data_IF_308064016552
#
_entry.id   IF_308064016552
#
_cell.length_a   1.000
_cell.length_b   1.000
_cell.length_c   1.000
_cell.angle_alpha   90.00
_cell.angle_beta   90.00
_cell.angle_gamma   90.00
#
_symmetry.space_group_name_H-M   'P 1'
#
loop_
_entity.id
_entity.type
_entity.pdbx_description
1 polymer ?
#
# COMPACT_ATOMS: atom_id res chain seq x y z
N UNK A 1 9.55 6.37 18.02
CA UNK A 1 9.25 5.29 19.11
C UNK A 1 7.94 5.87 19.55
N UNK A 2 6.23 5.07 19.00
CA UNK A 2 5.42 5.61 19.37
C UNK A 2 5.26 6.59 21.14
N UNK A 3 4.30 7.94 20.75
CA UNK A 3 4.47 8.81 21.90
C UNK A 3 3.04 9.33 22.04
N UNK A 4 2.87 9.83 23.47
CA UNK A 4 1.70 10.05 23.81
C UNK A 4 1.20 11.70 23.62
N UNK A 5 0.60 12.47 23.70
CA UNK A 5 0.60 13.85 23.33
C UNK A 5 1.29 14.44 24.80
N UNK A 6 1.58 14.04 25.67
CA UNK A 6 2.69 14.15 26.97
C UNK A 6 3.64 13.89 26.58
N UNK A 7 4.10 13.78 25.19
CA UNK A 7 5.59 13.29 25.18
C UNK A 7 6.18 12.45 25.83
N UNK A 8 5.04 11.60 26.22
CA UNK A 8 5.90 10.38 27.23
C UNK A 8 5.74 9.17 26.47
N UNK A 9 6.92 8.59 26.34
CA UNK A 9 6.95 7.11 25.60
C UNK A 9 6.55 6.08 26.34
N UNK A 10 6.23 4.94 24.88
CA UNK A 10 5.43 3.51 25.42
C UNK A 10 6.40 2.58 25.83
N UNK A 11 5.82 2.13 26.85
CA UNK A 11 6.39 0.57 27.23
C UNK A 11 8.03 0.67 27.61
N UNK A 12 8.62 1.42 28.12
CA UNK A 12 9.80 1.56 28.90
C UNK A 12 10.24 0.83 29.59
N UNK A 13 11.48 0.11 29.00
CA UNK A 13 11.96 -0.76 30.15
C UNK A 13 12.82 -0.54 31.18
N UNK A 14 12.54 -0.52 31.89
CA UNK A 14 13.19 -0.05 33.46
C UNK A 14 14.57 -0.76 33.42
N UNK A 15 15.54 -1.44 33.20
CA UNK A 15 16.88 -1.92 33.17
C UNK A 15 17.55 -0.97 32.02
N UNK A 16 16.94 -0.88 30.95
CA UNK A 16 17.60 -0.28 29.90
C UNK A 16 17.09 1.30 29.57
N UNK A 17 16.59 1.63 29.76
CA UNK A 17 15.50 3.07 29.74
C UNK A 17 14.92 2.99 28.02
N UNK A 18 14.77 1.38 27.50
CA UNK A 18 15.00 1.51 25.90
C UNK A 18 13.17 1.64 25.59
N UNK A 19 12.05 2.30 25.28
CA UNK A 19 11.12 1.80 24.83
C UNK A 19 10.81 1.23 23.88
N UNK A 20 9.59 1.47 23.51
CA UNK A 20 8.79 0.03 22.29
C UNK A 20 9.44 1.32 21.12
N UNK A 21 10.15 0.13 20.10
CA UNK A 21 9.95 0.58 19.01
C UNK A 21 9.56 0.27 17.95
N UNK A 22 8.82 0.79 16.52
CA UNK A 22 8.17 0.11 15.59
C UNK A 22 8.98 1.26 14.41
N UNK A 23 9.14 -0.18 13.31
CA UNK A 23 9.71 0.58 12.65
C UNK A 23 8.99 0.09 11.25
N UNK A 24 9.46 1.56 10.18
CA UNK A 24 8.28 1.39 9.15
C UNK A 24 9.16 1.43 7.53
N UNK A 25 8.95 0.78 6.81
CA UNK A 25 9.68 0.78 5.41
C UNK A 25 8.78 0.74 4.32
N UNK A 26 9.06 1.95 3.28
CA UNK A 26 8.40 2.39 2.22
C UNK A 26 9.37 1.69 1.23
N UNK A 27 8.79 0.82 0.06
CA UNK A 27 9.57 0.22 -1.22
C UNK A 27 8.31 1.18 -1.98
N UNK A 28 8.96 2.39 -2.67
CA UNK A 28 8.15 3.13 -3.76
C UNK A 28 8.64 2.79 -5.31
N UNK A 29 7.43 2.64 -5.97
CA UNK A 29 7.85 1.96 -7.43
C UNK A 29 7.46 3.19 -8.39
N UNK A 30 7.71 3.28 -9.84
CA UNK A 30 7.45 4.25 -10.94
C UNK A 30 6.23 3.84 -11.00
N UNK A 31 5.21 3.25 -10.70
CA UNK A 31 3.75 3.23 -11.33
C UNK A 31 3.38 4.46 -9.86
N UNK A 32 3.55 4.87 -9.50
CA UNK A 32 3.01 5.46 -8.02
C UNK A 32 2.25 4.72 -6.98
N UNK A 33 2.63 3.68 -7.01
CA UNK A 33 2.89 2.41 -6.21
C UNK A 33 3.88 2.23 -4.77
N UNK A 34 3.44 2.21 -3.79
CA UNK A 34 4.00 1.84 -2.82
C UNK A 34 4.06 0.57 -1.56
N UNK A 35 4.99 -0.14 -0.79
CA UNK A 35 4.51 -0.91 -0.01
C UNK A 35 4.97 0.21 1.30
N UNK A 36 3.96 0.38 2.17
CA UNK A 36 4.31 0.37 3.78
C UNK A 36 4.07 -0.94 4.64
N UNK A 37 5.47 -1.25 5.23
CA UNK A 37 5.62 -2.55 6.08
C UNK A 37 6.09 -2.04 7.14
N UNK A 38 5.25 -2.39 8.21
CA UNK A 38 5.06 -1.86 9.81
C UNK A 38 5.46 -2.69 10.82
N UNK A 39 6.43 -3.03 11.13
CA UNK A 39 6.80 -3.60 12.06
C UNK A 39 7.49 -3.47 13.38
N UNK A 40 7.24 -4.13 14.57
CA UNK A 40 7.56 -4.46 15.86
C UNK A 40 7.69 -5.29 16.41
N UNK A 41 8.86 -5.23 17.82
CA UNK A 41 9.02 -6.81 18.86
C UNK A 41 7.38 -6.87 19.51
N UNK A 42 6.95 -8.34 19.24
CA UNK A 42 5.80 -9.49 19.35
C UNK A 42 6.00 -8.76 21.23
N UNK A 43 4.47 -8.49 21.49
CA UNK A 43 3.90 -8.81 22.81
C UNK A 43 4.11 -7.02 23.69
N UNK A 44 5.10 -6.01 22.29
CA UNK A 44 5.40 -4.40 23.09
C UNK A 44 4.78 -3.74 22.63
N UNK A 45 3.42 -3.79 21.73
CA UNK A 45 2.23 -2.96 20.96
C UNK A 45 1.34 -3.24 22.26
N UNK A 46 0.34 -2.00 22.62
CA UNK A 46 -0.57 -2.17 23.96
C UNK A 46 -1.97 -2.32 22.58
N UNK A 47 -2.75 -2.67 23.82
CA UNK A 47 -3.81 -2.00 23.29
C UNK A 47 -5.05 -1.23 24.06
N UNK A 48 -6.17 -0.52 23.17
CA UNK A 48 -6.04 -0.74 22.12
C UNK A 48 -5.64 0.18 20.93
N UNK A 49 -5.52 -0.89 19.78
CA UNK A 49 -4.56 -0.09 18.67
C UNK A 49 -5.56 0.26 17.34
N UNK A 50 -5.46 0.76 16.56
CA UNK A 50 -5.34 1.61 15.10
C UNK A 50 -4.50 1.66 14.33
N UNK A 51 -4.19 0.86 13.42
CA UNK A 51 -3.22 1.12 12.15
C UNK A 51 -3.66 1.65 11.14
N UNK A 52 -4.64 1.54 10.83
CA UNK A 52 -4.67 2.79 9.97
C UNK A 52 -6.43 3.60 9.23
N UNK A 53 -6.18 4.69 9.14
CA UNK A 53 -7.49 6.07 9.12
C UNK A 53 -7.01 6.36 8.06
N UNK A 54 -8.22 6.90 7.10
CA UNK A 54 -7.84 7.43 5.84
C UNK A 54 -8.25 8.68 5.73
N UNK A 55 -7.13 10.00 5.68
CA UNK A 55 -7.89 10.96 6.63
C UNK A 55 -7.03 12.01 5.37
N UNK A 56 -8.40 12.22 4.37
CA UNK A 56 -7.63 13.85 4.12
C UNK A 56 -7.56 15.67 4.55
N UNK A 57 -6.51 15.74 3.75
CA UNK A 57 -6.03 17.46 4.37
C UNK A 57 -7.10 18.23 3.30
N UNK A 58 -6.92 19.24 3.72
CA UNK A 58 -7.20 20.50 3.37
C UNK A 58 -6.23 21.53 3.41
N UNK A 59 -5.89 22.53 2.57
CA UNK A 59 -4.97 23.63 3.19
C UNK A 59 -5.69 24.62 3.09
N UNK A 60 -4.98 26.09 3.59
CA UNK A 60 -5.95 26.96 4.27
C UNK A 60 -6.62 27.81 2.86
N UNK A 61 -8.14 28.29 3.54
CA UNK A 61 -8.86 28.68 2.39
C UNK A 61 -9.94 27.57 1.41
N UNK A 62 -9.31 26.43 1.60
CA UNK A 62 -10.35 25.06 1.33
C UNK A 62 -11.16 23.97 2.00
N UNK A 63 -12.59 24.38 1.02
CA UNK A 63 -13.70 22.90 1.95
C UNK A 63 -13.38 22.35 1.71
N UNK A 64 -13.77 21.15 2.34
CA UNK A 64 -14.28 19.46 2.20
C UNK A 64 -14.53 19.17 0.47
N UNK A 65 -15.23 20.12 0.35
CA UNK A 65 -15.83 19.77 -1.50
C UNK A 65 -14.50 20.71 -2.31
N UNK A 66 -14.25 21.04 -1.92
CA UNK A 66 -12.94 21.52 -2.51
C UNK A 66 -11.60 20.31 -3.04
N UNK A 67 -11.56 18.96 -2.07
CA UNK A 67 -10.49 18.23 -2.06
C UNK A 67 -11.24 16.74 -2.50
N UNK A 68 -12.47 16.75 -2.18
CA UNK A 68 -13.06 15.46 -2.48
C UNK A 68 -14.28 15.74 -3.88
N UNK A 69 -14.33 14.44 -3.91
CA UNK A 69 -15.53 14.30 -5.02
C UNK A 69 -16.71 13.69 -4.41
N UNK A 70 -18.06 13.17 -4.63
CA UNK A 70 -19.36 13.06 -4.68
C UNK A 70 -19.58 11.89 -5.99
N UNK A 71 -19.34 10.63 -5.65
CA UNK A 71 -19.34 9.51 -4.12
C UNK A 71 -17.96 10.03 -4.07
N UNK A 72 -17.62 9.80 -2.97
CA UNK A 72 -15.63 9.97 -2.13
C UNK A 72 -15.20 8.77 -1.92
N UNK A 73 -15.71 7.36 -1.47
CA UNK A 73 -15.10 6.46 -1.66
C UNK A 73 -15.57 5.32 -2.23
N UNK A 74 -14.81 4.28 -2.68
CA UNK A 74 -15.28 2.93 -3.15
C UNK A 74 -14.60 1.75 -2.22
N UNK A 75 -15.46 1.24 -1.64
CA UNK A 75 -14.40 -0.18 -1.40
C UNK A 75 -14.49 -1.50 -2.02
N UNK A 76 -13.43 -2.32 -2.14
CA UNK A 76 -13.81 -3.41 -2.99
C UNK A 76 -12.94 -4.93 -2.41
N UNK A 77 -13.72 -6.12 -2.47
CA UNK A 77 -12.62 -6.89 -2.16
C UNK A 77 -12.09 -7.44 -3.35
N UNK A 78 -11.46 -8.74 -3.31
CA UNK A 78 -10.67 -9.51 -4.37
C UNK A 78 -11.37 -9.70 -5.56
N UNK A 79 -12.76 -10.07 -5.46
CA UNK A 79 -14.08 -10.97 -5.81
C UNK A 79 -14.25 -9.99 -7.38
N UNK A 80 -14.18 -8.70 -6.99
CA UNK A 80 -14.92 -7.46 -7.98
C UNK A 80 -16.15 -7.19 -7.44
N UNK A 81 -16.41 -7.26 -6.33
CA UNK A 81 -17.43 -6.84 -5.33
C UNK A 81 -16.92 -5.20 -4.68
N UNK A 82 -17.43 -4.42 -5.24
CA UNK A 82 -17.63 -3.17 -4.58
C UNK A 82 -18.99 -2.46 -4.19
N UNK A 83 -18.57 -1.60 -2.81
CA UNK A 83 -19.33 -0.77 -2.66
C UNK A 83 -19.10 0.73 -2.19
N UNK A 84 -19.69 1.52 -2.79
CA UNK A 84 -19.82 3.24 -3.17
C UNK A 84 -20.55 4.10 -2.03
N UNK A 85 -19.77 4.55 -1.50
CA UNK A 85 -20.31 5.82 -0.69
C UNK A 85 -20.22 7.20 -0.79
N UNK A 86 -21.18 7.61 -0.58
CA UNK A 86 -21.03 9.08 -0.78
C UNK A 86 -21.76 10.20 0.41
N UNK A 87 -21.74 11.31 0.29
CA UNK A 87 -22.14 12.30 0.74
C UNK A 87 -24.07 12.86 0.77
N UNK A 88 -24.99 12.08 1.83
CA UNK A 88 -26.15 12.00 1.33
C UNK A 88 -26.98 13.50 2.05
N UNK A 89 -27.74 14.03 1.51
CA UNK A 89 -28.54 14.96 2.33
C UNK A 89 -29.31 13.96 3.43
N UNK A 90 -29.38 14.50 4.99
CA UNK A 90 -30.16 14.34 5.98
C UNK A 90 -29.63 13.19 6.48
N UNK A 91 -28.87 12.21 6.98
CA UNK A 91 -28.31 11.15 6.55
C UNK A 91 -29.04 10.33 7.65
N UNK A 92 -29.49 9.22 7.58
CA UNK A 92 -29.95 7.63 8.79
C UNK A 92 -28.78 6.68 8.61
N UNK A 93 -29.32 5.90 9.77
CA UNK A 93 -28.65 5.11 9.52
C UNK A 93 -28.02 4.03 8.92
N UNK A 94 -27.06 3.80 7.91
CA UNK A 94 -26.81 3.68 6.84
C UNK A 94 -27.27 2.19 6.19
N UNK A 95 -27.60 1.46 5.40
CA UNK A 95 -28.04 0.35 5.09
C UNK A 95 -26.85 -0.45 3.90
N UNK A 96 -25.92 0.23 3.71
CA UNK A 96 -24.93 0.07 2.85
C UNK A 96 -24.32 -1.15 3.96
N UNK A 97 -23.85 -1.71 2.56
CA UNK A 97 -23.44 -3.54 3.27
C UNK A 97 -21.79 -2.94 2.52
N UNK A 98 -20.68 -3.62 3.71
CA UNK A 98 -19.41 -3.88 3.09
C UNK A 98 -19.27 -5.01 2.41
N UNK A 99 -18.79 -5.37 0.89
CA UNK A 99 -18.13 -6.11 0.55
C UNK A 99 -17.76 -7.49 1.29
N UNK A 100 -18.13 -8.47 0.89
CA UNK A 100 -17.41 -10.16 1.79
C UNK A 100 -15.62 -9.52 1.89
N UNK A 101 -14.77 -9.68 2.57
CA UNK A 101 -13.52 -9.64 2.93
C UNK A 101 -12.84 -8.27 1.99
N UNK A 102 -13.44 -7.43 2.61
CA UNK A 102 -12.68 -5.81 1.86
C UNK A 102 -11.65 -5.20 2.13
N UNK A 103 -10.93 -5.33 1.31
CA UNK A 103 -9.33 -5.26 0.97
C UNK A 103 -8.68 -3.99 0.42
N UNK A 104 -9.87 -3.39 -0.26
CA UNK A 104 -9.39 -2.09 -1.29
C UNK A 104 -10.30 -1.05 -0.66
N UNK A 105 -9.29 0.12 -0.66
CA UNK A 105 -9.94 1.27 -0.77
C UNK A 105 -9.60 2.25 -2.00
N UNK A 106 -10.07 3.18 -2.39
CA UNK A 106 -10.07 4.39 -3.35
C UNK A 106 -10.95 5.48 -3.28
N UNK A 107 -9.97 5.94 -2.45
CA UNK A 107 -10.75 8.02 -2.31
C UNK A 107 -10.95 8.55 -3.23
N UNK A 108 -11.99 9.16 -3.68
CA UNK A 108 -12.41 9.94 -4.79
C UNK A 108 -12.14 11.54 -4.31
N UNK A 109 -11.16 12.03 -5.02
CA UNK A 109 -11.10 13.23 -4.94
C UNK A 109 -11.15 13.80 -6.29
N UNK A 110 -10.66 15.63 -6.25
CA UNK A 110 -11.09 16.28 -7.49
C UNK A 110 -9.72 16.26 -8.25
N UNK A 111 -8.86 15.44 -7.95
CA UNK A 111 -7.72 15.18 -8.30
C UNK A 111 -7.54 14.27 -9.54
N UNK A 112 -6.53 13.97 -10.61
CA UNK A 112 -6.68 13.37 -11.82
C UNK A 112 -6.46 12.01 -11.10
N UNK A 113 -5.47 11.70 -10.13
CA UNK A 113 -5.03 10.61 -9.40
C UNK A 113 -5.77 10.62 -8.11
N UNK A 114 -6.68 9.79 -7.79
CA UNK A 114 -7.03 8.82 -6.67
C UNK A 114 -6.06 8.22 -5.65
N UNK A 115 -6.02 8.70 -4.39
CA UNK A 115 -5.52 7.28 -3.36
C UNK A 115 -5.76 6.39 -3.25
N UNK A 116 -5.21 5.22 -3.32
CA UNK A 116 -6.08 3.72 -2.99
C UNK A 116 -5.46 3.26 -1.67
N UNK A 117 -5.67 2.33 -0.89
CA UNK A 117 -5.18 0.85 0.02
C UNK A 117 -5.83 -0.02 -0.53
N UNK A 118 -4.49 -0.94 -0.79
CA UNK A 118 -4.66 -2.31 -0.54
C UNK A 118 -4.57 -3.05 0.86
N UNK A 119 -5.00 -4.16 1.29
CA UNK A 119 -4.19 -4.56 2.61
C UNK A 119 -4.32 -6.25 2.41
N UNK A 120 -3.72 -6.83 3.09
CA UNK A 120 -3.60 -8.23 3.37
C UNK A 120 -4.73 -8.99 3.44
N UNK A 121 -5.05 -9.83 2.69
CA UNK A 121 -6.26 -10.63 2.59
C UNK A 121 -6.85 -11.41 3.87
N UNK A 122 -7.82 -10.87 4.38
CA UNK A 122 -8.23 -10.73 6.12
C UNK A 122 -8.80 -9.52 6.58
N UNK A 123 -7.72 -8.70 6.04
CA UNK A 123 -8.27 -7.12 6.59
C UNK A 123 -9.95 -6.99 7.00
N UNK A 124 -9.83 -6.26 7.88
CA UNK A 124 -11.23 -5.92 7.98
C UNK A 124 -11.33 -4.31 8.01
N UNK A 125 -12.92 -3.60 7.32
CA UNK A 125 -12.81 -2.52 7.55
C UNK A 125 -14.30 -1.98 8.23
N UNK A 126 -14.40 -0.97 8.72
CA UNK A 126 -15.76 -0.03 9.79
C UNK A 126 -16.20 0.67 8.88
N UNK A 127 -17.33 0.79 8.24
CA UNK A 127 -17.82 2.45 8.05
C UNK A 127 -18.64 2.63 8.79
N UNK A 128 -18.55 3.55 9.50
CA UNK A 128 -19.63 4.09 10.72
C UNK A 128 -20.71 4.68 10.35
N UNK A 129 -20.94 4.80 9.29
CA UNK A 129 -22.16 5.41 8.76
C UNK A 129 -21.77 6.96 7.58
N UNK A 130 -22.97 7.30 6.94
CA UNK A 130 -23.46 8.67 5.86
C UNK A 130 -22.73 9.24 6.19
N UNK A 131 -22.45 10.56 5.52
CA UNK A 131 -21.59 11.21 5.98
C UNK A 131 -23.14 12.72 5.16
N UNK A 132 -23.69 13.74 6.04
CA UNK A 132 -23.96 14.69 5.57
C UNK A 132 -23.48 15.73 4.52
N UNK A 133 -24.37 15.71 3.52
CA UNK A 133 -23.98 16.67 2.01
C UNK A 133 -23.27 18.00 2.49
N UNK A 134 -23.97 18.75 3.56
CA UNK A 134 -24.14 19.88 4.12
C UNK A 134 -22.19 20.28 4.81
N UNK A 135 -21.59 18.73 4.72
CA UNK A 135 -20.00 18.82 5.02
C UNK A 135 -19.12 19.05 3.91
N UNK A 136 -19.68 18.94 2.92
CA UNK A 136 -18.76 19.64 1.73
C UNK A 136 -18.64 21.18 1.16
N UNK A 137 -19.32 21.47 2.36
CA UNK A 137 -19.66 23.30 2.04
C UNK A 137 -18.94 24.11 3.78
N UNK A 138 -18.40 23.28 4.35
CA UNK A 138 -17.60 23.10 5.52
C UNK A 138 -16.19 22.93 5.50
N UNK A 139 -15.27 24.12 6.70
CA UNK A 139 -13.93 23.30 6.73
C UNK A 139 -13.71 21.93 7.10
N UNK A 140 -12.56 21.31 7.32
CA UNK A 140 -12.37 20.01 7.76
C UNK A 140 -12.36 20.04 9.09
N UNK A 141 -12.83 18.99 10.10
CA UNK A 141 -13.24 18.43 11.40
C UNK A 141 -12.26 18.79 12.52
N UNK A 142 -10.97 18.29 11.74
CA UNK A 142 -9.58 18.90 12.94
C UNK A 142 -8.91 19.90 12.20
N UNK A 143 -8.77 20.59 12.72
CA UNK A 143 -7.58 21.79 12.75
C UNK A 143 -6.35 21.89 13.54
N UNK A 144 -6.23 21.16 14.54
CA UNK A 144 -4.87 20.62 14.89
C UNK A 144 -4.24 19.43 14.69
N UNK A 145 -4.87 18.36 13.87
CA UNK A 145 -3.52 17.50 14.25
C UNK A 145 -4.37 16.38 12.13
N UNK A 146 -3.07 16.34 11.76
CA UNK A 146 -1.92 16.07 11.97
C UNK A 146 -1.05 17.53 11.63
N UNK A 147 -1.78 18.34 11.13
CA UNK A 147 -0.63 19.57 10.06
C UNK A 147 -0.80 20.82 11.56
N UNK A 148 -2.06 21.01 12.15
CA UNK A 148 -1.75 22.23 13.62
C UNK A 148 -0.91 21.82 14.47
N UNK A 149 -0.77 22.97 14.98
CA UNK A 149 0.02 23.05 16.18
C UNK A 149 -0.54 23.73 17.41
N UNK A 150 -1.91 24.24 17.34
CA UNK A 150 -2.68 24.72 17.90
C UNK A 150 -3.25 23.68 19.14
N UNK A 151 -3.03 24.16 20.30
CA UNK A 151 -3.57 23.07 21.67
C UNK A 151 -4.83 23.02 21.33
N UNK A 152 -5.99 21.65 20.85
CA UNK A 152 -7.02 21.75 20.55
C UNK A 152 -7.69 20.15 20.83
N UNK A 153 -8.65 20.10 21.79
CA UNK A 153 -9.20 19.13 22.30
C UNK A 153 -10.11 18.03 21.23
N UNK A 154 -10.09 18.60 19.57
CA UNK A 154 -10.29 17.59 18.81
C UNK A 154 -11.83 19.03 18.43
N UNK A 155 -11.93 20.34 18.63
CA UNK A 155 -12.41 20.65 17.82
C UNK A 155 -13.02 21.03 16.17
N UNK A 156 -14.52 20.87 15.78
CA UNK A 156 -15.02 21.17 14.55
C UNK A 156 -14.52 22.94 13.69
N UNK A 157 -13.38 22.63 13.01
CA UNK A 157 -13.04 23.97 12.33
C UNK A 157 -14.26 24.59 11.69
N UNK A 158 -14.36 25.91 12.27
CA UNK A 158 -15.64 26.36 11.99
C UNK A 158 -15.27 27.56 10.77
N UNK A 159 -14.00 27.69 10.08
CA UNK A 159 -13.47 28.47 8.86
C UNK A 159 -12.42 27.79 8.45
N UNK A 160 -12.08 28.22 7.53
CA UNK A 160 -11.00 27.49 6.86
C UNK A 160 -9.81 28.36 6.41
N UNK A 161 -9.75 29.20 7.42
CA UNK A 161 -8.31 30.38 7.69
C UNK A 161 -7.22 29.30 8.22
N UNK A 162 -6.91 27.75 8.17
CA UNK A 162 -5.66 27.18 8.81
C UNK A 162 -5.89 25.23 7.88
N UNK A 163 -5.15 25.04 7.52
CA UNK A 163 -4.78 23.50 7.44
C UNK A 163 -5.84 22.59 8.35
N UNK A 164 -6.62 21.95 7.54
CA UNK A 164 -7.58 21.14 8.42
C UNK A 164 -7.65 19.67 7.98
N UNK A 165 -7.84 18.74 8.66
CA UNK A 165 -8.30 17.00 8.62
C UNK A 165 -9.62 17.09 8.79
N UNK A 166 -9.60 15.85 7.89
CA UNK A 166 -11.34 15.46 7.81
C UNK A 166 -11.69 14.07 6.99
N UNK A 167 -12.58 13.32 7.55
CA UNK A 167 -13.24 12.04 6.88
C UNK A 167 -12.10 10.81 7.26
N UNK A 168 -12.36 9.84 8.05
CA UNK A 168 -11.47 8.83 8.74
C UNK A 168 -12.04 7.39 8.55
N UNK A 169 -12.27 7.08 7.46
CA UNK A 169 -13.79 6.02 7.26
C UNK A 169 -13.07 5.72 6.18
N UNK A 170 -13.71 4.06 5.99
CA UNK A 170 -13.37 3.16 6.85
C UNK A 170 -12.19 2.75 7.60
N UNK A 171 -12.22 2.89 9.02
CA UNK A 171 -10.85 2.40 9.77
C UNK A 171 -10.37 1.07 9.51
N UNK A 172 -9.34 0.50 9.11
CA UNK A 172 -9.28 -0.63 8.81
C UNK A 172 -8.23 -1.17 9.72
N UNK A 173 -8.42 -2.75 9.98
CA UNK A 173 -7.52 -3.53 10.57
C UNK A 173 -7.18 -4.66 9.68
N UNK A 174 -5.44 -4.07 9.99
CA UNK A 174 -4.93 -5.05 8.76
C UNK A 174 -4.43 -6.31 9.39
N UNK A 175 -4.12 -7.36 8.86
CA UNK A 175 -3.59 -8.66 9.37
C UNK A 175 -2.23 -8.55 9.66
N UNK A 176 -2.11 -9.17 10.89
CA UNK A 176 -1.22 -9.18 11.81
C UNK A 176 -0.64 -10.06 11.42
N UNK A 177 0.63 -10.31 11.30
CA UNK A 177 1.61 -11.70 11.07
C UNK A 177 2.59 -11.43 11.96
N UNK A 178 2.69 -12.77 13.13
CA UNK A 178 3.62 -13.01 13.83
C UNK A 178 4.73 -13.81 13.68
N UNK A 179 6.03 -13.66 13.60
CA UNK A 179 6.83 -14.69 13.58
C UNK A 179 8.36 -14.37 13.64
N UNK A 180 9.02 -14.88 14.63
CA UNK A 180 10.68 -15.05 14.96
C UNK A 180 10.81 -13.45 16.21
N UNK A 181 9.22 -13.68 16.79
CA UNK A 181 9.47 -12.24 18.12
C UNK A 181 8.94 -11.11 17.46
N UNK A 182 8.68 -11.08 15.98
CA UNK A 182 8.54 -9.83 15.43
C UNK A 182 6.47 -9.77 14.83
N UNK A 183 6.25 -8.90 15.47
CA UNK A 183 4.90 -8.53 14.72
C UNK A 183 4.77 -7.75 13.44
N UNK A 184 3.71 -7.46 12.48
CA UNK A 184 3.82 -6.80 11.15
C UNK A 184 2.84 -6.51 11.05
N UNK A 185 2.59 -5.73 9.44
CA UNK A 185 1.27 -5.81 8.87
C UNK A 185 1.90 -4.87 7.92
N UNK A 186 1.54 -5.66 6.13
CA UNK A 186 1.83 -5.00 4.80
C UNK A 186 0.55 -4.35 4.60
N UNK A 187 1.05 -3.11 4.12
CA UNK A 187 -0.15 -2.00 2.79
C UNK A 187 0.45 -1.50 1.89
N UNK A 188 -0.31 -1.63 0.68
CA UNK A 188 -0.19 -1.51 -0.71
C UNK A 188 -0.68 0.04 -0.98
N UNK A 189 0.56 0.93 -1.32
CA UNK A 189 -0.52 2.69 -1.20
C UNK A 189 -0.33 3.06 -2.32
N UNK A 190 -1.12 3.70 -2.85
CA UNK A 190 -0.76 4.80 -4.03
C UNK A 190 -1.55 5.69 -4.54
N UNK A 191 -1.22 6.05 -5.66
CA UNK A 191 -2.85 7.04 -6.30
C UNK A 191 -2.57 6.41 -7.49
N UNK A 192 -3.80 6.59 -8.66
CA UNK A 192 -3.86 5.76 -9.30
C UNK A 192 -5.13 6.97 -10.33
N UNK A 193 -4.70 6.83 -11.68
CA UNK A 193 -5.90 7.38 -12.60
C UNK A 193 -6.95 6.26 -13.08
N UNK A 194 -6.34 4.87 -12.92
CA UNK A 194 -7.09 3.89 -13.16
C UNK A 194 -8.43 3.32 -12.58
N UNK A 195 -9.58 2.98 -12.81
CA UNK A 195 -10.78 2.40 -12.12
C UNK A 195 -10.46 1.41 -11.27
N UNK A 196 -11.94 0.74 -10.13
CA UNK A 196 -11.44 -0.30 -8.85
C UNK A 196 -11.14 -1.42 -9.28
N UNK A 197 -11.26 -1.55 -10.58
CA UNK A 197 -11.09 -2.86 -11.66
C UNK A 197 -9.36 -3.55 -11.33
N UNK A 198 -8.93 -1.95 -11.80
CA UNK A 198 -7.44 -1.92 -11.97
C UNK A 198 -6.75 -2.36 -10.43
N UNK A 199 -7.29 -2.18 -9.53
CA UNK A 199 -7.16 -2.05 -8.11
C UNK A 199 -7.15 -3.85 -7.66
N UNK A 200 -8.26 -4.29 -8.15
CA UNK A 200 -8.83 -5.64 -8.24
C UNK A 200 -7.18 -6.43 -8.59
N UNK A 201 -7.28 -6.16 -9.66
CA UNK A 201 -6.43 -6.90 -10.49
C UNK A 201 -4.93 -6.84 -9.95
N UNK A 202 -4.16 -5.38 -9.25
CA UNK A 202 -3.21 -5.17 -8.71
C UNK A 202 -3.20 -5.85 -7.15
N UNK A 203 -4.23 -6.04 -6.44
CA UNK A 203 -4.27 -7.09 -5.51
C UNK A 203 -4.33 -8.37 -5.35
N UNK A 204 -5.12 -9.12 -6.27
CA UNK A 204 -4.47 -9.75 -6.78
C UNK A 204 -3.32 -9.98 -6.71
N UNK A 205 -2.65 -10.06 -7.69
CA UNK A 205 -0.83 -9.81 -8.01
C UNK A 205 -0.37 -9.43 -6.59
N UNK A 206 -0.80 -8.82 -6.07
CA UNK A 206 0.31 -8.71 -4.95
C UNK A 206 -0.14 -9.64 -3.45
N UNK A 207 -1.31 -10.19 -2.98
CA UNK A 207 -2.03 -10.95 -2.48
C UNK A 207 -1.66 -11.95 -2.44
N UNK A 208 -1.73 -12.84 -3.68
CA UNK A 208 -1.93 -14.11 -4.26
C UNK A 208 -0.97 -14.28 -5.77
N UNK A 209 0.03 -13.75 -5.77
CA UNK A 209 1.31 -13.80 -7.01
C UNK A 209 1.55 -15.20 -7.64
N UNK A 210 1.60 -14.70 -8.95
CA UNK A 210 1.78 -16.15 -9.46
C UNK A 210 2.99 -16.90 -9.20
N UNK A 211 2.88 -18.36 -9.31
CA UNK A 211 4.39 -18.95 -9.40
C UNK A 211 5.38 -18.47 -10.34
N UNK A 212 6.88 -18.52 -10.20
CA UNK A 212 7.44 -18.00 -10.93
C UNK A 212 8.25 -19.67 -10.69
N UNK A 213 8.71 -19.88 -12.25
CA UNK A 213 9.38 -21.43 -12.56
C UNK A 213 11.10 -20.56 -12.61
N UNK A 214 11.94 -21.23 -12.31
CA UNK A 214 13.20 -20.60 -13.21
C UNK A 214 13.69 -21.61 -14.67
N UNK A 215 13.60 -20.90 -15.62
CA UNK A 215 14.34 -21.71 -16.96
C UNK A 215 15.65 -21.68 -16.97
N UNK A 216 16.80 -20.88 -16.37
CA UNK A 216 17.83 -21.00 -16.89
C UNK A 216 18.65 -21.60 -14.97
N UNK A 217 20.04 -22.43 -15.30
CA UNK A 217 20.52 -22.34 -14.26
C UNK A 217 21.39 -21.72 -13.60
N UNK A 218 22.00 -22.14 -12.75
CA UNK A 218 23.08 -20.80 -11.77
C UNK A 218 22.44 -19.67 -10.96
N UNK A 219 21.42 -19.67 -10.84
CA UNK A 219 20.38 -19.10 -9.49
C UNK A 219 19.43 -19.80 -8.34
N UNK A 220 19.19 -19.07 -7.67
CA UNK A 220 18.10 -19.71 -6.58
C UNK A 220 16.68 -19.23 -7.25
N UNK A 221 15.72 -20.31 -6.58
CA UNK A 221 14.56 -20.14 -7.20
C UNK A 221 13.63 -18.61 -6.76
N UNK A 222 13.10 -18.54 -7.67
CA UNK A 222 12.62 -16.75 -7.11
C UNK A 222 11.54 -17.11 -6.26
N UNK A 223 11.65 -16.53 -5.25
CA UNK A 223 10.80 -16.11 -4.21
C UNK A 223 10.09 -14.82 -4.19
N UNK A 224 8.27 -14.32 -4.13
CA UNK A 224 8.13 -13.59 -3.56
C UNK A 224 7.94 -12.97 -2.69
N UNK A 225 8.11 -11.97 -2.47
CA UNK A 225 8.19 -11.00 -0.82
C UNK A 225 7.00 -9.87 -1.21
N UNK A 226 6.08 -10.01 -0.37
CA UNK A 226 4.74 -9.39 -0.22
C UNK A 226 5.08 -7.91 0.74
N UNK A 227 6.12 -8.21 1.17
CA UNK A 227 6.52 -7.01 2.14
C UNK A 227 7.24 -6.02 0.95
N UNK A 228 8.03 -5.91 0.09
CA UNK A 228 8.47 -5.47 -1.24
C UNK A 228 8.20 -5.31 -2.58
N UNK A 229 6.65 -6.49 -2.85
CA UNK A 229 6.19 -6.38 -4.10
C UNK A 229 7.12 -7.54 -4.96
N UNK A 230 7.97 -7.76 -4.93
CA UNK A 230 8.57 -8.39 -5.74
C UNK A 230 9.27 -9.58 -5.25
N UNK A 231 9.45 -10.52 -6.84
CA UNK A 231 10.01 -12.01 -6.70
C UNK A 231 11.92 -11.37 -6.58
N UNK A 232 12.52 -12.51 -5.48
CA UNK A 232 13.42 -12.03 -5.35
C UNK A 232 13.98 -13.36 -5.68
N UNK A 233 15.32 -13.19 -6.77
CA UNK A 233 16.38 -14.86 -7.06
C UNK A 233 17.46 -14.11 -6.94
N UNK A 234 18.87 -15.27 -6.57
CA UNK A 234 20.04 -14.49 -6.43
C UNK A 234 21.19 -15.50 -7.31
N UNK A 235 21.62 -14.48 -7.91
CA UNK A 235 22.51 -15.48 -8.76
C UNK A 235 24.05 -16.36 -7.63
N UNK A 236 23.68 -17.77 -7.92
CA UNK A 236 24.58 -18.58 -7.14
C UNK A 236 25.64 -19.04 -7.67
N UNK A 237 25.91 -18.85 -9.57
CA UNK A 237 26.79 -19.57 -10.36
C UNK A 237 26.59 -18.63 -11.84
N UNK A 238 28.06 -19.15 -12.02
CA UNK A 238 27.96 -18.75 -13.61
C UNK A 238 27.17 -17.45 -14.43
N UNK A 239 27.61 -16.87 -15.81
CA UNK A 239 27.47 -15.74 -16.38
C UNK A 239 25.74 -15.87 -17.11
N UNK A 240 25.25 -16.46 -16.87
CA UNK A 240 23.45 -16.42 -17.90
C UNK A 240 23.11 -15.64 -17.44
N UNK A 241 22.24 -15.38 -18.25
CA UNK A 241 20.92 -14.34 -18.10
C UNK A 241 20.16 -14.79 -17.38
N UNK A 242 19.01 -14.18 -16.73
CA UNK A 242 18.42 -14.78 -15.17
C UNK A 242 16.61 -15.04 -16.55
N UNK A 243 16.39 -16.17 -16.40
CA UNK A 243 14.82 -16.63 -17.16
C UNK A 243 14.13 -17.33 -16.18
N UNK A 244 12.99 -16.14 -16.11
CA UNK A 244 11.59 -17.09 -15.44
C UNK A 244 10.69 -16.77 -16.10
N UNK A 245 9.50 -18.30 -15.92
CA UNK A 245 8.47 -18.19 -16.44
C UNK A 245 7.43 -17.79 -15.39
N UNK A 246 6.60 -17.09 -15.39
CA UNK A 246 5.50 -17.15 -14.39
C UNK A 246 4.27 -17.19 -15.02
N UNK A 247 3.74 -17.81 -13.79
CA UNK A 247 2.22 -18.87 -14.02
C UNK A 247 1.18 -18.55 -14.01
N UNK A 248 1.01 -16.77 -14.45
CA UNK A 248 0.06 -16.20 -14.67
C UNK A 248 -1.38 -16.26 -15.04
N UNK A 249 -2.40 -16.07 -14.70
CA UNK A 249 -3.74 -16.34 -14.99
C UNK A 249 -4.73 -15.46 -14.35
N UNK A 250 -6.12 -15.01 -14.66
CA UNK A 250 -6.96 -14.33 -14.67
C UNK A 250 -7.27 -14.15 -12.76
N UNK A 251 -6.90 -15.62 -12.55
CA UNK A 251 -7.41 -15.36 -10.63
C UNK A 251 -5.79 -14.86 -9.97
N UNK A 252 -4.66 -15.26 -10.56
CA UNK A 252 -3.38 -15.25 -9.67
C UNK A 252 -2.27 -14.39 -11.20
N UNK A 253 -2.80 -12.76 -11.77
CA UNK A 253 -2.20 -11.95 -12.03
C UNK A 253 -0.90 -11.44 -11.85
N UNK A 254 -0.27 -11.16 -13.09
CA UNK A 254 1.23 -10.45 -13.08
C UNK A 254 0.92 -9.10 -13.04
N UNK A 255 1.03 -7.88 -12.41
CA UNK A 255 0.80 -6.80 -12.11
C UNK A 255 2.01 -5.96 -11.80
N UNK A 256 2.32 -4.91 -13.35
CA UNK A 256 3.94 -4.39 -12.61
C UNK A 256 4.57 -5.40 -12.33
N UNK A 257 5.14 -6.06 -12.59
CA UNK A 257 6.25 -7.05 -11.22
C UNK A 257 7.45 -6.42 -11.13
N UNK A 258 8.06 -6.61 -10.20
CA UNK A 258 9.42 -6.05 -9.89
C UNK A 258 10.41 -7.45 -9.39
N UNK A 259 11.34 -7.15 -10.42
CA UNK A 259 12.33 -8.60 -9.89
C UNK A 259 13.62 -7.96 -9.44
N UNK A 260 13.82 -8.43 -8.00
CA UNK A 260 15.39 -8.49 -7.41
C UNK A 260 16.47 -8.93 -7.77
N UNK A 261 17.56 -9.18 -8.45
CA UNK A 261 18.21 -10.70 -8.78
C UNK A 261 19.45 -9.79 -7.72
N UNK A 262 20.01 -10.50 -6.72
CA UNK A 262 21.10 -10.57 -6.01
C UNK A 262 22.29 -11.02 -6.40
N UNK A 263 23.54 -10.47 -6.18
CA UNK A 263 24.56 -10.69 -7.18
C UNK A 263 24.50 -10.84 -8.21
N UNK A 264 23.91 -9.78 -9.08
CA UNK A 264 23.69 -9.70 -10.21
C UNK A 264 24.98 -9.66 -11.38
N UNK A 265 26.12 -9.88 -11.26
CA UNK A 265 27.43 -9.82 -11.73
C UNK A 265 27.45 -9.30 -12.78
N UNK A 266 27.88 -9.42 -13.76
CA UNK A 266 27.99 -8.78 -15.32
C UNK A 266 26.17 -8.17 -15.70
N UNK A 267 25.31 -8.81 -15.30
CA UNK A 267 24.09 -8.15 -15.89
C UNK A 267 23.88 -6.83 -15.89
N UNK A 268 22.91 -6.32 -16.94
CA UNK A 268 23.44 -5.26 -17.52
C UNK A 268 21.64 -4.36 -17.15
N UNK A 269 20.93 -5.08 -17.25
CA UNK A 269 19.53 -5.59 -17.01
C UNK A 269 18.42 -5.26 -18.16
N UNK A 270 19.11 -5.54 -18.97
CA UNK A 270 18.41 -5.65 -20.23
C UNK A 270 17.18 -6.53 -20.46
N UNK A 271 15.92 -6.39 -20.68
CA UNK A 271 14.88 -6.88 -20.90
C UNK A 271 14.18 -7.72 -21.30
N UNK A 272 14.10 -9.06 -21.86
CA UNK A 272 13.22 -9.86 -23.00
C UNK A 272 11.78 -9.42 -22.26
N UNK A 273 10.41 -10.16 -23.25
CA UNK A 273 9.35 -10.51 -22.61
C UNK A 273 8.44 -11.50 -23.64
N UNK A 274 8.77 -12.43 -23.66
CA UNK A 274 8.43 -13.74 -24.13
C UNK A 274 9.43 -13.71 -25.60
N UNK A 275 10.38 -13.37 -25.34
CA UNK A 275 11.73 -13.51 -27.01
C UNK A 275 11.62 -11.86 -27.12
N UNK A 276 10.90 -11.23 -27.40
CA UNK A 276 10.85 -9.78 -27.35
C UNK A 276 11.64 -9.01 -26.64
N UNK A 277 12.61 -8.29 -27.22
CA UNK A 277 13.41 -7.65 -26.25
C UNK A 277 12.28 -5.77 -26.18
N UNK A 278 12.58 -5.52 -25.22
CA UNK A 278 11.48 -3.93 -24.66
C UNK A 278 12.51 -3.09 -24.41
N UNK A 279 12.12 -1.37 -24.80
CA UNK A 279 13.18 -0.86 -24.42
C UNK A 279 12.69 0.79 -23.14
N UNK A 280 11.71 0.52 -23.11
CA UNK A 280 10.52 1.72 -22.70
C UNK A 280 9.89 1.44 -21.30
N UNK A 281 9.22 0.25 -21.87
CA UNK A 281 8.72 -0.63 -20.65
C UNK A 281 8.97 -1.22 -19.44
N UNK A 282 10.17 -0.50 -18.99
CA UNK A 282 10.28 -1.29 -17.85
C UNK A 282 11.40 -0.31 -16.94
N UNK A 283 11.51 0.08 -15.80
CA UNK A 283 13.10 0.67 -14.80
C UNK A 283 14.15 -0.35 -14.40
N UNK A 284 15.31 -0.06 -14.44
CA UNK A 284 16.11 -0.65 -13.61
C UNK A 284 16.83 0.42 -12.86
N UNK A 285 17.49 -0.37 -11.83
CA UNK A 285 18.77 -0.20 -10.61
C UNK A 285 19.10 -0.61 -10.11
N UNK A 286 20.45 -0.38 -9.73
CA UNK A 286 21.47 -0.82 -9.50
C UNK A 286 21.69 0.13 -7.89
N UNK A 287 22.14 -1.12 -7.10
CA UNK A 287 21.91 -0.88 -5.33
C UNK A 287 23.15 -1.55 -4.70
N UNK A 288 24.21 -0.98 -4.44
CA UNK A 288 25.81 -1.72 -3.35
C UNK A 288 24.65 -1.37 -2.52
N UNK A 289 25.06 -3.15 -1.47
CA UNK A 289 24.84 -3.29 0.04
C UNK A 289 26.73 -3.68 0.33
N UNK A 290 26.31 -3.87 1.63
CA UNK A 290 27.41 -4.53 1.98
C UNK A 290 27.95 -6.12 1.90
N UNK A 291 27.19 -6.14 2.12
CA UNK A 291 26.89 -8.05 1.63
C UNK A 291 26.85 -8.61 -0.11
N UNK A 292 26.08 -7.65 -0.80
CA UNK A 292 25.88 -7.83 -1.97
C UNK A 292 25.27 -6.23 -2.98
N UNK A 293 25.89 -6.92 -4.40
CA UNK A 293 25.52 -5.48 -5.30
C UNK A 293 23.58 -6.36 -5.38
N UNK A 294 22.77 -5.03 -5.67
CA UNK A 294 21.44 -5.62 -6.62
C UNK A 294 21.18 -5.22 -7.44
N UNK A 295 20.52 -5.54 -8.61
CA UNK A 295 19.72 -5.61 -9.71
C UNK A 295 18.21 -5.53 -9.38
N UNK A 296 18.05 -4.42 -9.61
CA UNK A 296 15.88 -4.12 -9.64
C UNK A 296 15.84 -3.79 -10.60
N UNK A 297 14.60 -4.79 -11.41
CA UNK A 297 13.97 -4.29 -12.55
C UNK A 297 12.64 -4.28 -12.22
N UNK A 298 12.16 -2.89 -12.75
CA UNK A 298 10.52 -2.72 -12.54
C UNK A 298 10.21 -2.94 -14.00
N UNK A 299 9.00 -3.57 -14.20
CA UNK A 299 8.06 -3.67 -15.23
C UNK A 299 6.78 -2.86 -15.83
N UNK A 300 6.36 -2.23 -16.61
CA UNK A 300 5.32 -1.96 -16.74
C UNK A 300 4.22 -2.93 -17.89
N UNK A 301 3.94 -3.48 -17.06
CA UNK A 301 3.50 -4.65 -17.55
C UNK A 301 2.16 -5.45 -17.04
N UNK A 302 1.33 -6.02 -17.88
CA UNK A 302 0.01 -6.83 -17.29
C UNK A 302 -0.18 -8.06 -17.73
N UNK A 303 0.02 -9.20 -17.11
CA UNK A 303 -0.34 -10.39 -17.72
C UNK A 303 -1.34 -11.51 -16.85
N UNK A 304 -2.60 -12.26 -17.47
CA UNK A 304 -3.24 -12.85 -17.48
C UNK A 304 -3.32 -14.26 -17.78
N UNK A 305 -2.10 -14.63 -18.25
CA UNK A 305 -1.65 -15.67 -19.28
C UNK A 305 -0.23 -16.28 -18.96
N UNK A 306 0.42 -17.24 -18.82
CA UNK A 306 1.58 -17.56 -18.70
C UNK A 306 2.79 -16.31 -19.68
N UNK A 307 3.94 -16.06 -19.12
CA UNK A 307 4.50 -15.21 -19.57
C UNK A 307 6.38 -15.62 -19.31
N UNK A 308 7.01 -15.25 -20.33
CA UNK A 308 8.82 -15.35 -19.98
C UNK A 308 9.32 -14.04 -19.97
N UNK A 309 10.00 -14.00 -18.85
CA UNK A 309 10.96 -12.44 -18.50
C UNK A 309 12.18 -13.22 -18.41
N UNK A 310 13.33 -12.25 -19.62
CA UNK A 310 14.69 -12.68 -19.52
C UNK A 310 15.36 -11.61 -19.41
N UNK A 311 16.18 -11.12 -18.46
CA UNK A 311 17.15 -10.37 -17.92
C UNK A 311 18.51 -10.52 -18.52
N UNK A 312 19.26 -9.70 -19.09
CA UNK A 312 20.72 -9.71 -19.70
C UNK A 312 21.28 -8.79 -19.37
#
# INVERSE_FOLDING_TARGET
APVSVYDLTWNVNEKTGWECWIDEYYYIYPDGSAIRHVEWKTGTLGHPRQFQESIPLAGPGQLRGDIMDNPWLTVSNQEGDSQVYEYVKDPQASQKKEPDNPNIQKHNFKSDFDPFIIFETGNRMNYLGDRNIENLQKPGSCNHWPVGQAYCDGRTGIAPDRPTSFLGFPISSPVITEKNGRSWWNGLYGMTDKPVDYLVSLSRSWNSSPEADLLTSGYSTPLYSRTERAYKVERLSGNEPLEIRFKADKNQPLVNPVIIIENPGMLEGNVMINGKEITDDYRKGFVSTLDSDRLIIFLFSEFNRPSEIKVF
#
